data_IF_597675415836
#
_entry.id   IF_597675415836
#
_cell.length_a   1.000
_cell.length_b   1.000
_cell.length_c   1.000
_cell.angle_alpha   90.00
_cell.angle_beta   90.00
_cell.angle_gamma   90.00
#
_symmetry.space_group_name_H-M   'P 1'
#
loop_
_entity.id
_entity.type
_entity.pdbx_description
1 polymer ?
#
# COMPACT_ATOMS: atom_id res chain seq x y z
N UNK A 1 20.99 4.17 23.77
CA UNK A 1 20.04 4.90 24.95
C UNK A 1 19.81 6.28 24.64
N UNK A 2 20.60 7.72 24.42
CA UNK A 2 20.70 8.42 23.92
C UNK A 2 19.56 8.93 22.98
N UNK A 3 19.91 7.94 21.93
CA UNK A 3 19.08 8.37 20.59
C UNK A 3 17.73 7.92 20.71
N UNK A 4 17.44 7.16 21.60
CA UNK A 4 15.86 6.62 21.73
C UNK A 4 15.05 8.08 22.48
N UNK A 5 16.29 8.17 23.46
CA UNK A 5 15.79 9.54 24.46
C UNK A 5 15.48 10.58 23.50
N UNK A 6 16.25 11.34 22.89
CA UNK A 6 16.27 12.48 21.96
C UNK A 6 15.11 11.90 20.92
N UNK A 7 14.72 10.71 20.35
CA UNK A 7 13.99 10.82 19.52
C UNK A 7 12.54 10.57 20.19
N UNK A 8 12.24 9.96 21.51
CA UNK A 8 10.94 10.39 22.61
C UNK A 8 10.75 11.85 22.80
N UNK A 9 11.83 12.46 22.99
CA UNK A 9 11.91 14.39 22.89
C UNK A 9 11.41 14.63 22.02
N UNK A 10 12.00 14.72 20.68
CA UNK A 10 11.38 15.41 19.50
C UNK A 10 10.16 14.83 18.82
N UNK A 11 9.88 14.03 19.24
CA UNK A 11 8.42 13.14 19.03
C UNK A 11 7.17 13.62 19.86
N UNK A 12 7.69 13.71 20.70
CA UNK A 12 6.45 13.29 22.15
C UNK A 12 6.14 14.64 22.38
N UNK A 13 7.37 16.01 21.94
CA UNK A 13 7.35 17.48 22.54
C UNK A 13 7.40 18.42 21.35
N UNK A 14 8.54 18.50 21.21
CA UNK A 14 9.07 19.46 20.32
C UNK A 14 8.36 19.42 18.98
N UNK A 15 8.39 18.20 18.37
CA UNK A 15 7.19 18.25 17.26
C UNK A 15 5.76 18.64 17.27
N UNK A 16 4.93 18.69 18.61
CA UNK A 16 3.79 19.35 18.56
C UNK A 16 4.16 20.82 19.06
N UNK A 17 4.97 21.31 19.51
CA UNK A 17 4.95 22.43 19.97
C UNK A 17 5.36 23.35 18.73
N UNK A 18 5.94 22.61 17.85
CA UNK A 18 6.62 23.19 16.34
C UNK A 18 5.30 23.59 15.43
N UNK A 19 4.73 22.06 15.99
CA UNK A 19 3.56 22.14 14.70
C UNK A 19 2.50 23.27 15.42
N UNK A 20 2.07 23.70 16.33
CA UNK A 20 1.12 24.17 16.90
C UNK A 20 1.94 25.83 16.66
N UNK A 21 3.36 26.15 16.75
CA UNK A 21 3.71 27.66 16.25
C UNK A 21 3.47 27.74 15.28
N UNK A 22 3.97 26.82 14.50
CA UNK A 22 3.23 27.19 12.58
C UNK A 22 2.05 27.30 12.43
N UNK A 23 1.48 26.28 12.82
CA UNK A 23 -0.02 26.88 12.57
C UNK A 23 -0.43 28.29 13.42
N UNK A 24 0.42 28.46 14.46
CA UNK A 24 -0.03 29.81 14.62
C UNK A 24 0.59 31.21 13.86
N UNK A 25 2.09 30.91 13.24
CA UNK A 25 2.28 32.04 12.20
C UNK A 25 1.81 31.81 11.17
N UNK A 26 1.32 31.09 10.40
CA UNK A 26 1.30 30.40 9.08
C UNK A 26 -0.34 30.26 9.06
N UNK A 27 -1.15 30.57 10.11
CA UNK A 27 -2.83 30.30 9.69
C UNK A 27 -3.07 28.79 9.32
N UNK A 28 -2.40 27.89 8.92
CA UNK A 28 -3.04 26.61 8.11
C UNK A 28 -2.27 25.18 9.02
N UNK A 29 -2.78 24.43 8.95
CA UNK A 29 -2.88 22.88 9.88
C UNK A 29 -1.47 22.40 8.88
N UNK A 30 -1.18 21.21 9.73
CA UNK A 30 0.16 20.51 8.74
C UNK A 30 -0.60 19.57 7.78
N UNK A 31 -1.73 19.30 7.38
CA UNK A 31 -1.99 18.79 6.26
C UNK A 31 -2.39 19.53 4.98
N UNK A 32 -2.58 20.74 5.55
CA UNK A 32 -2.90 21.99 4.38
C UNK A 32 -1.37 22.12 3.75
N UNK A 33 -0.20 22.55 4.69
CA UNK A 33 1.37 22.72 4.42
C UNK A 33 1.85 21.39 3.25
N UNK A 34 1.37 20.36 3.76
CA UNK A 34 2.04 19.19 3.21
C UNK A 34 0.79 19.27 1.45
N UNK A 35 -0.65 19.18 1.50
CA UNK A 35 -1.36 19.52 0.00
C UNK A 35 -0.43 20.40 -0.49
N UNK A 36 0.23 21.61 -0.49
CA UNK A 36 -0.08 22.83 -0.98
C UNK A 36 1.91 22.83 -1.63
N UNK A 37 2.57 22.36 -0.29
CA UNK A 37 4.02 22.27 -0.19
C UNK A 37 5.01 21.24 -1.18
N UNK A 38 3.75 19.98 -1.46
CA UNK A 38 4.44 19.47 -2.46
C UNK A 38 3.40 19.05 -3.57
N UNK A 39 3.75 18.55 -4.77
CA UNK A 39 3.49 18.15 -6.35
C UNK A 39 2.66 17.23 -5.34
N UNK A 40 1.22 16.99 -6.47
CA UNK A 40 0.60 15.69 -6.46
C UNK A 40 1.19 14.40 -6.68
N UNK A 41 0.97 13.16 -5.99
CA UNK A 41 1.97 11.67 -5.85
C UNK A 41 2.43 11.84 -5.07
N UNK A 42 3.39 11.07 -5.03
CA UNK A 42 3.91 9.55 -4.26
C UNK A 42 4.37 10.52 -2.59
N UNK A 43 4.92 11.31 -2.79
CA UNK A 43 5.72 12.29 -2.16
C UNK A 43 5.13 12.77 -0.89
N UNK A 44 3.70 13.45 -1.52
CA UNK A 44 2.48 14.34 -1.35
C UNK A 44 2.21 13.65 -0.32
N UNK A 45 1.47 12.01 -1.03
CA UNK A 45 0.30 11.04 -0.15
C UNK A 45 1.27 10.12 1.17
N UNK A 46 2.26 9.82 1.29
CA UNK A 46 3.42 9.77 1.87
C UNK A 46 3.23 10.49 3.39
N UNK A 47 3.81 11.39 2.90
CA UNK A 47 3.41 12.76 4.18
C UNK A 47 2.61 12.85 4.81
N UNK A 48 1.02 12.54 3.86
CA UNK A 48 -0.29 13.06 4.19
C UNK A 48 -0.31 11.64 5.53
N UNK A 49 0.10 10.31 4.87
CA UNK A 49 -0.14 9.29 5.66
C UNK A 49 0.12 9.66 7.12
N UNK A 50 1.61 9.69 7.16
CA UNK A 50 2.24 9.88 8.21
C UNK A 50 1.89 11.05 9.27
N UNK A 51 1.58 11.69 8.51
CA UNK A 51 0.69 13.08 9.30
C UNK A 51 -0.43 12.41 10.04
N UNK A 52 -1.21 12.11 9.24
CA UNK A 52 -2.65 10.77 9.40
C UNK A 52 -2.13 10.24 10.74
N UNK A 53 -1.18 9.04 10.27
CA UNK A 53 -0.96 8.09 11.38
C UNK A 53 -0.12 8.66 12.37
N UNK A 54 0.55 9.21 12.35
CA UNK A 54 1.06 10.06 13.68
C UNK A 54 -0.40 11.37 14.26
N UNK A 55 -1.22 11.47 14.28
CA UNK A 55 -2.15 12.32 14.54
C UNK A 55 -2.65 11.79 15.93
N UNK A 56 -3.05 12.27 16.92
CA UNK A 56 -3.44 12.16 18.15
C UNK A 56 -5.23 12.21 18.17
N UNK A 57 -5.66 12.58 17.16
CA UNK A 57 -7.17 12.88 16.60
C UNK A 57 -7.47 11.71 16.17
N UNK A 58 -8.42 11.27 17.23
CA UNK A 58 -9.27 9.74 16.33
C UNK A 58 -9.63 9.67 15.09
N UNK A 59 -10.34 10.57 14.56
CA UNK A 59 -11.00 11.09 13.07
C UNK A 59 -10.05 11.28 12.13
N UNK A 60 -8.77 11.31 12.11
CA UNK A 60 -7.93 11.77 11.56
C UNK A 60 -7.01 10.07 11.16
N UNK A 61 -7.01 9.29 12.74
CA UNK A 61 -6.62 8.18 12.57
C UNK A 61 -7.73 6.84 11.55
N UNK A 62 -8.55 7.29 11.78
CA UNK A 62 -9.87 6.74 11.58
C UNK A 62 -9.81 6.74 9.78
N UNK A 63 -9.82 7.95 9.28
CA UNK A 63 -9.67 8.06 7.72
C UNK A 63 -8.50 7.15 7.12
N UNK A 64 -7.76 6.46 7.94
CA UNK A 64 -7.15 5.66 6.86
C UNK A 64 -7.05 4.47 6.89
N UNK A 65 -8.36 4.05 7.63
CA UNK A 65 -9.40 2.78 7.67
C UNK A 65 -10.53 2.79 6.42
N UNK A 66 -10.87 3.63 6.44
CA UNK A 66 -12.05 3.86 5.60
C UNK A 66 -12.10 2.88 4.26
N UNK A 67 -13.53 2.86 3.81
CA UNK A 67 -13.41 2.12 2.39
C UNK A 67 -13.55 3.59 1.62
N UNK A 68 -13.35 3.75 0.27
CA UNK A 68 -13.24 4.03 -0.68
C UNK A 68 -14.42 5.15 -1.16
N UNK A 69 -15.76 4.52 -0.69
CA UNK A 69 -17.04 5.51 -0.76
C UNK A 69 -17.14 6.30 0.61
N UNK A 70 -16.12 6.12 1.54
CA UNK A 70 -17.06 7.00 2.72
C UNK A 70 -15.51 8.13 2.16
N UNK A 71 -14.63 8.11 1.59
CA UNK A 71 -13.08 8.98 1.81
C UNK A 71 -13.77 10.23 1.53
N UNK A 72 -14.67 10.51 1.23
CA UNK A 72 -15.26 12.07 0.66
C UNK A 72 -15.94 13.17 2.32
N UNK A 73 -16.68 11.88 2.80
CA UNK A 73 -17.10 12.64 4.31
C UNK A 73 -15.81 12.39 5.03
N UNK A 74 -14.60 11.71 4.99
CA UNK A 74 -13.66 11.56 6.08
C UNK A 74 -13.05 13.12 5.78
N UNK A 75 -12.72 13.28 4.82
CA UNK A 75 -11.96 14.62 4.09
C UNK A 75 -12.70 16.02 5.20
N UNK A 76 -14.09 15.91 4.64
CA UNK A 76 -15.01 16.72 5.45
C UNK A 76 -15.06 16.58 6.98
N UNK A 77 -14.57 15.38 7.41
CA UNK A 77 -14.56 15.29 9.05
C UNK A 77 -13.40 16.15 9.80
N UNK A 78 -12.17 15.33 8.91
CA UNK A 78 -11.03 15.94 8.86
C UNK A 78 -10.97 17.75 8.58
N UNK A 79 -11.85 18.24 7.30
CA UNK A 79 -11.44 20.20 7.47
C UNK A 79 -11.97 20.77 8.68
N UNK A 80 -13.66 19.60 9.33
CA UNK A 80 -14.00 20.19 10.00
C UNK A 80 -12.92 20.05 11.63
N UNK A 81 -12.38 19.04 12.19
CA UNK A 81 -11.46 18.69 13.34
C UNK A 81 -10.42 19.68 13.18
N UNK A 82 -9.72 20.51 11.92
CA UNK A 82 -8.69 20.88 11.94
C UNK A 82 -9.51 22.15 11.81
N UNK A 83 -10.64 22.89 11.95
CA UNK A 83 -11.07 24.22 11.53
C UNK A 83 -10.29 24.85 10.53
N UNK A 84 -10.71 23.77 9.19
CA UNK A 84 -10.23 24.46 7.99
C UNK A 84 -11.28 25.33 7.19
N UNK A 85 -11.25 26.64 6.79
CA UNK A 85 -11.95 27.31 6.01
C UNK A 85 -11.44 27.12 4.43
N UNK A 86 -13.09 26.45 4.04
CA UNK A 86 -12.47 25.83 2.52
C UNK A 86 -12.31 27.40 1.75
N UNK A 87 -13.14 28.51 1.71
CA UNK A 87 -12.40 29.37 1.00
C UNK A 87 -11.20 30.38 1.41
N UNK A 88 -10.67 30.02 2.11
CA UNK A 88 -8.87 30.26 2.41
C UNK A 88 -8.25 29.05 2.08
N UNK A 89 -8.41 28.04 1.21
CA UNK A 89 -7.73 26.79 0.67
C UNK A 89 -8.50 25.90 -0.09
N UNK A 90 -9.41 26.52 -1.05
CA UNK A 90 -10.43 25.77 -1.82
C UNK A 90 -9.76 24.58 -2.22
N UNK A 91 -8.90 24.10 -2.62
CA UNK A 91 -8.06 22.60 -3.27
C UNK A 91 -7.66 21.85 -2.05
N UNK A 92 -7.63 22.19 -1.06
CA UNK A 92 -7.10 21.24 0.19
C UNK A 92 -7.92 19.89 0.51
N UNK A 93 -9.16 20.10 0.02
CA UNK A 93 -10.27 19.23 0.22
C UNK A 93 -9.87 18.65 -0.51
N UNK A 94 -9.76 18.70 -1.77
CA UNK A 94 -9.50 17.60 -3.21
C UNK A 94 -8.50 16.99 -2.81
N UNK A 95 -7.38 18.14 -3.14
CA UNK A 95 -5.79 17.35 -2.47
C UNK A 95 -5.70 16.26 -1.68
N UNK A 96 -6.36 16.50 0.07
CA UNK A 96 -6.68 15.81 1.13
C UNK A 96 -7.04 14.42 0.23
N UNK A 97 -8.35 14.66 -0.32
CA UNK A 97 -9.22 13.15 -0.93
C UNK A 97 -8.53 12.55 -2.03
N UNK A 98 -7.85 12.73 -3.05
CA UNK A 98 -6.64 12.23 -3.31
C UNK A 98 -5.66 11.19 -2.84
N UNK A 99 -4.92 12.30 -1.72
CA UNK A 99 -4.37 11.67 -1.04
C UNK A 99 -4.80 10.24 0.12
N UNK A 100 -5.60 10.61 0.58
CA UNK A 100 -6.69 9.20 0.93
C UNK A 100 -7.12 8.06 -0.11
N UNK A 101 -7.56 8.33 -1.40
CA UNK A 101 -7.79 7.44 -2.19
C UNK A 101 -6.48 6.65 -2.46
N UNK A 102 -5.15 7.48 -2.59
CA UNK A 102 -4.35 6.49 -2.49
C UNK A 102 -3.77 5.99 -1.95
N UNK A 103 -3.66 6.12 -0.26
CA UNK A 103 -3.19 5.37 0.70
C UNK A 103 -4.13 4.33 0.85
N UNK A 104 -5.40 4.34 1.01
CA UNK A 104 -6.30 3.35 1.01
C UNK A 104 -6.35 2.22 -0.34
N UNK A 105 -6.66 2.94 -1.31
CA UNK A 105 -6.00 1.58 -2.83
C UNK A 105 -4.53 1.19 -2.64
N UNK A 106 -3.91 1.73 -2.01
CA UNK A 106 -2.13 0.98 -1.74
C UNK A 106 -2.24 -0.06 -0.74
N UNK A 107 -3.19 0.32 0.18
CA UNK A 107 -3.39 -0.70 1.24
C UNK A 107 -3.95 -1.93 1.01
N UNK A 108 -4.93 -1.53 -0.35
CA UNK A 108 -5.58 -2.85 -0.45
C UNK A 108 -5.11 -3.42 -1.49
N UNK A 109 -4.38 -3.17 -2.47
CA UNK A 109 -3.05 -3.81 -3.20
C UNK A 109 -2.18 -4.69 -3.11
N UNK A 110 -1.88 -3.60 -1.32
CA UNK A 110 -0.74 -4.48 -0.41
C UNK A 110 -1.70 -6.01 -0.46
N UNK A 111 -2.82 -5.76 0.74
CA UNK A 111 -3.28 -7.04 1.08
C UNK A 111 -3.69 -8.01 -0.29
N UNK A 112 -4.23 -7.13 -1.44
CA UNK A 112 -4.04 -8.23 -2.48
C UNK A 112 -3.35 -8.86 -2.77
N UNK A 113 -1.93 -8.19 -2.94
CA UNK A 113 -1.01 -9.00 -3.77
C UNK A 113 -0.23 -10.24 -2.35
N UNK A 114 -0.17 -9.56 -1.09
CA UNK A 114 -0.09 -10.08 -0.36
C UNK A 114 -0.90 -11.74 -0.17
N UNK A 115 -2.46 -11.68 0.02
CA UNK A 115 -3.08 -12.54 -0.34
C UNK A 115 -2.67 -13.62 -1.88
N UNK A 116 -2.51 -13.38 -2.82
CA UNK A 116 -2.12 -13.80 -3.56
C UNK A 116 -0.58 -14.77 -3.33
N UNK A 117 0.44 -13.96 -2.63
CA UNK A 117 1.55 -14.49 -2.40
C UNK A 117 1.60 -15.67 -1.15
N UNK A 118 0.32 -15.77 -0.34
CA UNK A 118 0.07 -16.74 0.73
C UNK A 118 -0.60 -18.11 0.02
N UNK A 119 -1.13 -17.71 -1.46
CA UNK A 119 -2.09 -18.33 -1.58
C UNK A 119 -0.83 -19.93 -2.15
N UNK A 120 -1.70 -21.32 -1.54
CA UNK A 120 -0.32 -22.03 -1.90
C UNK A 120 -0.45 -22.91 -3.13
N UNK A 121 0.30 -22.77 -3.97
CA UNK A 121 -0.22 -24.07 -4.77
C UNK A 121 -0.56 -25.37 -4.89
N UNK A 122 -1.27 -25.91 -5.33
CA UNK A 122 -2.12 -26.86 -5.24
C UNK A 122 -2.10 -27.87 -6.00
N UNK A 123 -1.67 -28.63 -6.54
CA UNK A 123 -2.08 -29.95 -7.54
C UNK A 123 -3.10 -30.96 -7.13
N UNK A 124 -4.41 -30.54 -6.48
CA UNK A 124 -5.27 -30.61 -6.25
C UNK A 124 -6.73 -29.91 -7.11
N UNK A 125 -6.03 -28.41 -7.73
CA UNK A 125 -6.83 -27.38 -8.06
C UNK A 125 -6.47 -27.11 -9.10
N UNK A 126 -7.69 -27.48 -9.90
CA UNK A 126 -7.41 -27.23 -11.57
C UNK A 126 -7.09 -25.96 -11.98
N UNK A 127 -7.32 -25.25 -11.71
CA UNK A 127 -7.23 -23.65 -12.28
C UNK A 127 -5.44 -23.21 -12.36
N UNK A 128 -5.24 -24.12 -10.65
CA UNK A 128 -3.34 -24.07 -10.44
C UNK A 128 -2.70 -24.79 -11.49
N UNK A 129 -3.14 -25.84 -12.16
CA UNK A 129 -2.56 -26.69 -12.71
C UNK A 129 -2.46 -26.45 -14.30
N UNK A 130 -3.75 -25.86 -14.82
CA UNK A 130 -3.86 -25.20 -15.86
C UNK A 130 -3.08 -23.59 -16.20
N UNK A 131 -2.72 -23.31 -14.97
CA UNK A 131 -1.42 -22.46 -15.46
C UNK A 131 -0.35 -22.51 -15.07
N UNK A 132 -0.01 -23.65 -14.29
CA UNK A 132 1.04 -24.38 -14.55
C UNK A 132 1.48 -24.79 -16.12
N UNK A 133 0.58 -25.57 -16.30
CA UNK A 133 0.62 -25.63 -17.93
C UNK A 133 0.39 -24.87 -19.12
N UNK A 134 -0.17 -24.04 -19.11
CA UNK A 134 -0.33 -22.73 -19.70
C UNK A 134 1.47 -22.24 -19.90
N UNK A 135 2.13 -22.04 -18.32
CA UNK A 135 3.29 -21.51 -18.59
C UNK A 135 4.29 -22.48 -18.91
N UNK A 136 4.44 -23.96 -18.93
CA UNK A 136 4.71 -24.90 -20.20
C UNK A 136 4.53 -23.97 -21.34
N UNK A 137 3.64 -24.46 -22.19
CA UNK A 137 3.33 -23.91 -23.23
C UNK A 137 3.52 -22.39 -23.74
N UNK A 138 3.38 -21.55 -23.38
CA UNK A 138 4.30 -20.68 -23.29
C UNK A 138 5.77 -20.22 -24.04
N UNK A 139 6.51 -21.20 -22.65
CA UNK A 139 7.91 -21.08 -22.94
C UNK A 139 8.94 -22.13 -23.30
N UNK A 140 7.59 -23.24 -23.57
CA UNK A 140 8.18 -24.46 -24.41
C UNK A 140 7.17 -24.75 -25.72
N UNK A 141 6.77 -24.12 -26.41
CA UNK A 141 5.57 -24.45 -27.16
C UNK A 141 5.83 -25.45 -28.45
N UNK A 142 7.08 -25.46 -28.59
CA UNK A 142 7.18 -27.11 -29.86
C UNK A 142 7.81 -28.59 -29.04
N UNK A 143 7.67 -28.74 -27.54
CA UNK A 143 8.05 -29.15 -26.59
C UNK A 143 7.00 -30.28 -25.65
N UNK A 144 6.07 -31.16 -26.12
CA UNK A 144 4.80 -31.93 -25.08
C UNK A 144 5.79 -31.66 -23.88
N UNK A 145 4.85 -31.56 -22.87
CA UNK A 145 5.28 -31.60 -21.12
C UNK A 145 4.83 -33.43 -21.83
N UNK A 146 5.68 -34.44 -20.76
CA UNK A 146 5.45 -35.83 -20.67
C UNK A 146 4.60 -36.26 -19.53
N UNK A 147 4.77 -35.50 -18.81
CA UNK A 147 3.79 -35.40 -17.57
C UNK A 147 4.10 -34.29 -16.63
N UNK A 148 2.92 -34.10 -15.52
CA UNK A 148 3.34 -33.29 -14.75
C UNK A 148 4.17 -33.65 -13.85
N UNK A 149 4.96 -34.40 -13.45
CA UNK A 149 6.09 -34.75 -12.95
C UNK A 149 7.28 -35.34 -13.62
N UNK A 150 8.08 -34.03 -13.84
CA UNK A 150 9.02 -34.52 -15.37
C UNK A 150 10.43 -33.93 -14.98
N UNK A 151 11.32 -34.28 -15.15
CA UNK A 151 13.01 -33.40 -15.23
C UNK A 151 12.73 -32.12 -16.48
N UNK A 152 11.62 -32.53 -17.29
CA UNK A 152 11.55 -31.51 -18.31
C UNK A 152 11.51 -29.89 -17.70
N UNK A 153 11.15 -30.28 -16.41
CA UNK A 153 10.59 -28.61 -15.48
C UNK A 153 11.92 -27.36 -15.44
N UNK A 154 13.19 -28.81 -15.21
CA UNK A 154 14.51 -27.91 -15.33
C UNK A 154 14.54 -27.30 -16.67
N UNK A 155 14.65 -27.70 -17.43
CA UNK A 155 14.58 -26.19 -18.85
C UNK A 155 14.07 -25.46 -19.23
N UNK A 156 12.89 -24.75 -18.17
CA UNK A 156 12.51 -23.76 -18.01
C UNK A 156 13.22 -23.21 -16.23
N UNK A 157 14.05 -23.79 -15.65
CA UNK A 157 14.76 -23.13 -14.86
C UNK A 157 13.74 -23.95 -13.22
N UNK A 158 13.18 -24.54 -13.18
CA UNK A 158 11.96 -25.20 -12.22
C UNK A 158 13.64 -26.49 -10.93
N UNK A 159 13.37 -26.13 -10.42
CA UNK A 159 14.06 -27.37 -8.95
C UNK A 159 13.33 -28.57 -8.82
N UNK A 160 13.95 -29.59 -9.18
CA UNK A 160 13.56 -30.92 -9.07
C UNK A 160 12.55 -31.25 -10.18
N UNK A 161 11.48 -32.75 -10.14
CA UNK A 161 10.94 -33.01 -11.59
C UNK A 161 9.10 -32.03 -10.86
N UNK A 162 9.16 -31.88 -9.47
CA UNK A 162 7.86 -31.03 -9.29
C UNK A 162 7.88 -29.91 -8.77
N UNK A 163 7.70 -28.97 -10.28
CA UNK A 163 7.41 -27.50 -10.10
C UNK A 163 6.76 -26.63 -8.62
N UNK A 164 5.85 -27.85 -7.56
CA UNK A 164 4.95 -27.56 -6.74
C UNK A 164 5.90 -27.13 -5.84
N UNK A 165 6.95 -27.42 -5.59
CA UNK A 165 8.32 -27.21 -4.45
C UNK A 165 8.48 -25.53 -4.42
N UNK A 166 8.92 -25.20 -5.95
CA UNK A 166 9.27 -23.96 -6.20
C UNK A 166 8.31 -22.31 -5.61
N UNK A 167 7.29 -22.94 -5.65
CA UNK A 167 6.29 -21.76 -5.18
C UNK A 167 5.90 -21.82 -3.73
N UNK A 168 7.26 -22.27 -2.81
CA UNK A 168 6.81 -22.36 -1.29
C UNK A 168 6.97 -20.56 -0.73
N UNK A 169 8.18 -20.07 -1.65
CA UNK A 169 7.97 -18.77 -1.31
C UNK A 169 7.07 -17.67 -1.34
N UNK A 170 6.79 -17.67 -2.86
CA UNK A 170 6.00 -17.18 -3.90
C UNK A 170 4.29 -17.12 -3.55
N UNK A 171 4.51 -18.27 -3.52
CA UNK A 171 2.91 -18.76 -3.71
C UNK A 171 2.46 -18.76 -5.36
N UNK A 172 1.14 -18.67 -5.32
CA UNK A 172 0.50 -18.61 -6.13
C UNK A 172 1.45 -17.39 -7.06
N UNK A 173 0.64 -15.92 -6.53
CA UNK A 173 1.50 -15.13 -6.95
C UNK A 173 2.85 -14.80 -7.68
N UNK A 174 3.71 -16.18 -7.36
CA UNK A 174 5.12 -16.13 -8.27
C UNK A 174 4.12 -17.01 -9.81
N UNK A 175 3.82 -18.04 -9.87
CA UNK A 175 3.03 -18.78 -11.22
C UNK A 175 2.25 -17.62 -11.94
N UNK A 176 1.68 -16.41 -11.10
CA UNK A 176 0.98 -15.76 -12.13
C UNK A 176 1.80 -14.46 -12.95
N UNK A 177 3.02 -14.14 -11.82
CA UNK A 177 3.92 -13.31 -12.62
C UNK A 177 4.71 -13.86 -13.86
N UNK A 178 4.43 -15.38 -14.18
CA UNK A 178 5.22 -16.26 -14.77
C UNK A 178 4.51 -16.51 -16.39
N UNK A 179 3.48 -16.15 -16.01
CA UNK A 179 2.18 -16.68 -17.31
C UNK A 179 1.75 -15.53 -17.80
#
# INVERSE_FOLDING_TARGET
>A
MLGYIWQYVYTSFLRYWLKWFIRQATGTCELQRICSGNKPGATRTSKAEYSLRSSKNKVLRGALKASKDQLEKCADQIMKEKNVKPQKDPLFKESLHICLLQITGNSSLYVSVENMRKEVFSSENQEHEAMLLKLWDLLMPTVKLDSRITKQWGDIGFQGDDPKTDFRGMGLLGLINLV
#
